data_IF_613311883154
#
_entry.id   IF_613311883154
#
_cell.length_a   1.000
_cell.length_b   1.000
_cell.length_c   1.000
_cell.angle_alpha   90.00
_cell.angle_beta   90.00
_cell.angle_gamma   90.00
#
_symmetry.space_group_name_H-M   'P 1'
#
loop_
_entity.id
_entity.type
_entity.pdbx_description
1 polymer ?
#
# COMPACT_ATOMS: atom_id res chain seq x y z
N UNK A 1 -10.11 6.15 1.34
CA UNK A 1 -9.24 4.83 1.75
C UNK A 1 -10.00 3.66 1.69
N UNK A 2 -9.00 2.74 1.58
CA UNK A 2 -9.40 1.48 1.48
C UNK A 2 -9.82 1.12 2.86
N UNK A 3 -10.81 0.37 3.27
CA UNK A 3 -10.92 -0.51 4.21
C UNK A 3 -10.23 -1.78 4.61
N UNK A 4 -9.84 -2.36 5.66
CA UNK A 4 -9.11 -3.56 6.33
C UNK A 4 -9.57 -4.48 5.44
N UNK A 5 -10.78 -4.62 5.33
CA UNK A 5 -11.65 -5.79 4.24
C UNK A 5 -11.13 -5.75 2.90
N UNK A 6 -11.20 -4.38 2.26
CA UNK A 6 -10.94 -4.16 1.14
C UNK A 6 -8.99 -4.11 0.71
N UNK A 7 -8.77 -4.42 1.81
CA UNK A 7 -6.97 -4.40 1.99
C UNK A 7 -6.85 -5.86 1.30
N UNK A 8 -7.38 -6.85 2.86
CA UNK A 8 -6.92 -8.29 3.01
C UNK A 8 -7.97 -8.31 1.45
N UNK A 9 -8.87 -8.38 1.10
CA UNK A 9 -9.59 -8.81 -0.36
C UNK A 9 -8.19 -8.64 -1.22
N UNK A 10 -7.60 -7.94 -1.44
CA UNK A 10 -6.53 -7.39 -2.16
C UNK A 10 -5.27 -8.60 -1.78
N UNK A 11 -5.09 -8.96 -0.56
CA UNK A 11 -4.00 -9.62 -0.19
C UNK A 11 -4.49 -11.19 -0.62
N UNK A 12 -5.75 -11.42 -0.08
CA UNK A 12 -5.99 -13.22 -0.06
C UNK A 12 -6.57 -13.20 -1.67
N UNK A 13 -7.01 -12.30 -2.90
CA UNK A 13 -7.81 -12.59 -3.64
C UNK A 13 -6.74 -12.16 -4.80
N UNK A 14 -6.19 -11.63 -4.75
CA UNK A 14 -5.65 -10.59 -6.02
C UNK A 14 -4.19 -11.50 -6.52
N UNK A 15 -3.70 -11.19 -7.61
CA UNK A 15 -2.10 -11.41 -8.46
C UNK A 15 -1.47 -10.08 -8.37
N UNK A 16 -0.54 -10.52 -7.28
CA UNK A 16 0.36 -9.75 -7.20
C UNK A 16 1.55 -9.63 -8.02
N UNK A 17 2.29 -8.78 -8.66
CA UNK A 17 3.08 -8.77 -9.78
C UNK A 17 4.13 -7.46 -9.73
N UNK A 18 5.03 -7.79 -8.96
CA UNK A 18 6.47 -6.66 -9.01
C UNK A 18 6.83 -6.63 -10.67
N UNK A 19 6.64 -5.06 -10.43
CA UNK A 19 7.20 -4.75 -12.11
C UNK A 19 7.45 -3.31 -12.12
N UNK A 20 7.99 -2.49 -13.61
CA UNK A 20 8.22 -0.91 -13.08
C UNK A 20 7.00 -0.63 -14.18
N UNK A 21 6.25 0.03 -13.98
CA UNK A 21 5.34 1.18 -14.56
C UNK A 21 5.35 2.91 -14.86
N UNK A 22 5.70 3.23 -15.89
CA UNK A 22 6.10 4.34 -16.05
C UNK A 22 7.41 4.74 -15.26
N UNK A 23 8.58 4.11 -15.15
CA UNK A 23 9.85 4.52 -14.63
C UNK A 23 9.79 4.44 -13.06
N UNK A 24 8.54 3.82 -12.48
CA UNK A 24 8.02 3.82 -11.35
C UNK A 24 8.17 2.21 -10.58
N UNK A 25 8.55 1.64 -10.04
CA UNK A 25 8.65 0.28 -9.62
C UNK A 25 7.51 0.04 -8.46
N UNK A 26 6.85 -0.64 -8.08
CA UNK A 26 5.59 -1.25 -7.80
C UNK A 26 5.07 -2.54 -7.73
N UNK A 27 3.99 -2.20 -7.24
CA UNK A 27 3.41 -4.34 -7.63
C UNK A 27 1.64 -3.34 -8.63
N UNK A 28 1.99 -4.39 -9.55
CA UNK A 28 0.80 -4.28 -10.33
C UNK A 28 -0.01 -5.59 -9.44
N UNK A 29 -1.31 -5.10 -8.98
CA UNK A 29 -2.55 -5.79 -8.56
C UNK A 29 -3.55 -6.26 -8.90
N UNK A 30 -3.74 -7.60 -9.60
CA UNK A 30 -4.73 -7.79 -11.10
C UNK A 30 -5.84 -8.89 -9.81
N UNK A 31 -7.26 -8.22 -10.14
CA UNK A 31 -8.16 -9.16 -9.15
C UNK A 31 -8.76 -9.73 -9.67
N UNK A 32 -9.51 -10.77 -9.67
CA UNK A 32 -10.38 -12.00 -10.22
C UNK A 32 -11.27 -11.54 -11.39
N UNK A 33 -11.59 -10.43 -11.34
CA UNK A 33 -12.76 -9.53 -12.11
C UNK A 33 -11.59 -9.33 -13.41
N UNK A 34 -10.55 -9.38 -13.34
CA UNK A 34 -8.97 -9.12 -14.74
C UNK A 34 -8.85 -7.76 -14.65
N UNK A 35 -9.49 -7.14 -13.98
CA UNK A 35 -9.36 -5.48 -13.83
C UNK A 35 -7.94 -5.62 -12.80
N UNK A 36 -6.88 -4.45 -13.22
CA UNK A 36 -5.88 -3.94 -12.36
C UNK A 36 -5.06 -2.57 -11.90
N UNK A 37 -4.89 -2.74 -10.75
CA UNK A 37 -4.50 -1.18 -10.48
C UNK A 37 -3.09 -1.60 -9.75
N UNK A 38 -2.18 -0.45 -10.25
CA UNK A 38 -0.94 -0.10 -9.94
C UNK A 38 -0.43 0.37 -8.41
N UNK A 39 0.05 -0.32 -7.50
CA UNK A 39 0.31 -0.12 -6.68
C UNK A 39 2.07 0.38 -6.37
N UNK A 40 2.11 2.11 -6.77
CA UNK A 40 4.04 2.07 -6.32
C UNK A 40 4.73 2.29 -5.47
N UNK A 41 5.97 1.59 -4.82
CA UNK A 41 6.37 1.70 -3.87
C UNK A 41 7.08 3.29 -3.75
N UNK A 42 6.10 4.17 -3.21
CA UNK A 42 6.22 5.26 -3.34
C UNK A 42 7.16 5.68 -2.26
N UNK A 43 7.83 4.56 -0.99
CA UNK A 43 8.47 5.53 -0.01
C UNK A 43 7.21 5.45 1.33
N UNK A 44 7.86 6.37 1.91
CA UNK A 44 7.03 7.24 3.20
C UNK A 44 7.87 8.27 3.39
N UNK A 45 7.14 9.32 4.12
CA UNK A 45 7.27 10.49 4.52
C UNK A 45 7.89 10.87 5.87
N UNK A 46 9.35 11.34 6.42
CA UNK A 46 9.29 11.65 7.59
C UNK A 46 9.95 13.26 7.70
N UNK A 47 8.73 13.90 8.26
CA UNK A 47 9.14 15.58 8.03
C UNK A 47 9.36 15.96 6.86
N UNK A 48 10.25 16.56 6.01
CA UNK A 48 10.33 16.90 4.64
C UNK A 48 11.00 16.01 3.96
N UNK A 49 11.77 14.96 4.73
CA UNK A 49 12.60 13.82 3.89
C UNK A 49 11.99 12.19 3.25
N UNK A 50 11.91 12.16 2.14
CA UNK A 50 11.15 10.65 1.62
C UNK A 50 12.58 9.77 1.57
N UNK A 51 11.56 8.23 2.34
CA UNK A 51 12.64 7.14 2.79
C UNK A 51 12.01 6.21 1.06
N UNK A 52 12.98 5.05 1.20
CA UNK A 52 12.65 3.76 0.63
C UNK A 52 12.00 4.00 -0.69
N UNK A 53 11.82 4.76 -1.46
CA UNK A 53 11.34 5.07 -3.08
C UNK A 53 12.20 3.80 -3.72
N UNK A 54 11.19 2.91 -4.11
CA UNK A 54 11.25 2.03 -5.44
C UNK A 54 12.09 0.53 -4.81
N UNK A 55 11.39 1.15 -3.60
CA UNK A 55 11.61 -0.51 -2.75
C UNK A 55 10.33 -0.89 -1.75
N UNK A 56 9.60 0.15 -1.09
CA UNK A 56 8.92 0.23 -0.10
C UNK A 56 7.75 1.15 -0.64
N UNK A 57 6.24 0.68 -0.12
CA UNK A 57 5.18 0.97 -0.53
C UNK A 57 4.19 1.30 0.64
N UNK A 58 4.08 2.42 0.98
CA UNK A 58 2.91 2.38 2.69
C UNK A 58 1.85 3.12 2.55
N UNK A 59 0.82 2.30 2.59
CA UNK A 59 -0.50 2.89 2.51
C UNK A 59 -1.37 2.90 3.22
N UNK A 60 -2.12 4.19 3.66
CA UNK A 60 -2.98 4.36 4.82
C UNK A 60 -4.43 3.27 4.69
N UNK A 61 -4.69 2.35 5.75
CA UNK A 61 -6.17 1.96 5.41
C UNK A 61 -7.17 3.03 6.51
N UNK A 62 -8.39 2.84 6.20
CA UNK A 62 -9.41 3.80 6.76
C UNK A 62 -9.81 2.93 8.10
N UNK A 63 -9.50 2.08 8.37
CA UNK A 63 -9.65 1.06 9.77
C UNK A 63 -8.87 1.58 10.52
N UNK A 64 -9.43 2.07 12.19
CA UNK A 64 -8.88 1.93 13.55
C UNK A 64 -8.07 0.63 13.76
N UNK A 65 -7.33 0.66 14.09
CA UNK A 65 -6.90 -0.45 14.77
C UNK A 65 -7.59 -0.71 16.07
N UNK A 66 -7.65 0.24 17.21
CA UNK A 66 -8.72 -0.14 17.80
C UNK A 66 -9.73 1.17 17.87
N UNK A 67 -11.16 1.04 19.23
CA UNK A 67 -11.31 2.92 19.08
C UNK A 67 -10.02 3.54 20.17
N UNK A 68 -9.44 3.31 19.93
CA UNK A 68 -8.36 3.75 20.98
C UNK A 68 -7.05 4.53 20.02
N UNK A 69 -7.30 3.66 18.72
CA UNK A 69 -5.63 3.52 18.12
C UNK A 69 -5.91 3.99 16.47
N UNK A 70 -5.75 5.00 15.87
CA UNK A 70 -6.23 5.19 14.28
C UNK A 70 -4.85 5.43 13.63
N UNK A 71 -4.37 3.90 14.00
CA UNK A 71 -3.13 3.36 13.33
C UNK A 71 -2.99 1.84 12.34
N UNK A 72 -3.72 1.96 11.31
CA UNK A 72 -3.32 0.78 10.48
C UNK A 72 -3.19 1.03 8.75
N UNK A 73 -2.15 0.48 8.43
CA UNK A 73 -0.52 0.70 7.35
C UNK A 73 -1.06 -0.59 6.45
N UNK A 74 -1.22 -0.93 5.21
CA UNK A 74 -0.65 -1.51 4.20
C UNK A 74 0.43 -1.22 3.35
N UNK A 75 1.53 -2.22 3.96
CA UNK A 75 2.95 -2.11 3.22
C UNK A 75 3.39 -3.19 2.41
N UNK A 76 4.29 -2.54 1.87
CA UNK A 76 4.73 -3.66 0.44
C UNK A 76 6.27 -3.21 0.39
N UNK A 77 6.60 -4.22 0.20
CA UNK A 77 7.97 -4.25 -0.18
C UNK A 77 8.46 -5.15 -1.66
N UNK A 78 9.52 -5.27 -2.01
CA UNK A 78 9.75 -6.08 -3.68
C UNK A 78 9.52 -7.74 -3.10
N UNK A 79 9.32 -8.07 -1.69
CA UNK A 79 9.37 -9.17 -1.37
C UNK A 79 8.06 -9.80 -0.39
N UNK A 80 7.64 -9.04 0.15
CA UNK A 80 6.21 -8.72 0.95
C UNK A 80 5.38 -8.04 0.47
N UNK A 81 3.98 -8.12 1.09
CA UNK A 81 3.13 -7.55 0.93
C UNK A 81 1.71 -7.75 1.88
N UNK A 82 2.05 -6.73 3.19
CA UNK A 82 0.84 -7.42 4.24
C UNK A 82 0.17 -5.98 5.06
N UNK A 83 -0.53 -6.12 6.11
CA UNK A 83 -1.17 -5.11 6.97
C UNK A 83 -0.46 -5.03 8.27
N UNK A 84 -0.06 -3.88 8.61
CA UNK A 84 1.01 -3.51 9.56
C UNK A 84 0.20 -2.06 10.57
N UNK A 85 0.47 -2.15 12.06
CA UNK A 85 0.44 -1.14 12.54
C UNK A 85 1.64 -0.35 12.07
N UNK A 86 1.59 1.19 12.18
CA UNK A 86 2.50 2.20 11.97
C UNK A 86 1.91 3.46 12.25
N UNK A 87 3.06 4.37 12.56
CA UNK A 87 2.97 5.07 13.46
C UNK A 87 2.21 6.58 12.47
N UNK A 88 1.82 7.60 13.35
CA UNK A 88 1.02 8.69 12.29
C UNK A 88 1.59 9.79 12.14
N UNK A 89 3.72 9.65 12.27
CA UNK A 89 4.52 10.46 12.33
C UNK A 89 4.70 10.31 10.62
N UNK A 90 4.43 8.76 9.97
CA UNK A 90 5.11 8.69 8.61
C UNK A 90 3.83 9.44 8.00
N UNK A 91 4.09 10.28 6.75
CA UNK A 91 3.53 10.20 5.72
C UNK A 91 3.36 9.08 4.76
N UNK A 92 1.87 8.56 4.53
CA UNK A 92 2.07 7.35 3.65
C UNK A 92 0.89 7.89 2.62
N UNK A 93 0.93 7.41 1.60
CA UNK A 93 0.62 7.35 -0.20
C UNK A 93 -1.48 6.80 0.18
N UNK A 94 -2.32 7.91 0.00
CA UNK A 94 -3.68 7.27 0.63
C UNK A 94 -4.51 6.95 -0.47
N UNK A 95 -3.88 6.79 -1.39
CA UNK A 95 -4.92 6.09 -2.68
C UNK A 95 -3.94 5.23 -3.92
N UNK A 96 -4.25 4.26 -3.84
CA UNK A 96 -4.47 3.39 -5.15
C UNK A 96 -4.99 4.31 -6.59
N UNK A 97 -3.83 4.76 -7.50
CA UNK A 97 -4.67 5.34 -9.07
C UNK A 97 -5.17 4.04 -9.82
N UNK A 98 -6.52 4.64 -9.78
CA UNK A 98 -7.37 3.71 -10.82
C UNK A 98 -7.18 4.10 -12.11
N UNK A 99 -7.12 2.61 -12.99
CA UNK A 99 -6.93 2.84 -14.28
C UNK A 99 -7.91 3.18 -14.95
#
# INVERSE_FOLDING_TARGET
MPTDEEMQELIDKCTWTWTTQNGVKGYKVTGTNGNSIFLPAAGHRLGSSLYHVGSDGYYWSSTPYDDRYDYNAYYLDSDFHYMNNDDRLYGQSVRPVVE
#
